data_IF_994507842643
#
_entry.id   IF_994507842643
#
_cell.length_a   1.000
_cell.length_b   1.000
_cell.length_c   1.000
_cell.angle_alpha   90.00
_cell.angle_beta   90.00
_cell.angle_gamma   90.00
#
_symmetry.space_group_name_H-M   'P 1'
#
loop_
_entity.id
_entity.type
_entity.pdbx_description
1 polymer ?
#
# COMPACT_ATOMS: atom_id res chain seq x y z
N UNK A 1 -18.23 -28.31 0.30
CA UNK A 1 -17.32 -28.92 -1.11
C UNK A 1 -16.18 -29.63 -0.81
N UNK A 2 -15.43 -29.04 0.13
CA UNK A 2 -14.22 -30.06 0.25
C UNK A 2 -14.42 -31.08 0.45
N UNK A 3 -15.53 -32.10 1.47
CA UNK A 3 -15.77 -33.64 1.77
C UNK A 3 -16.27 -34.46 0.92
N UNK A 4 -16.75 -33.60 0.12
CA UNK A 4 -17.26 -34.30 -1.76
C UNK A 4 -15.98 -34.45 -2.47
N UNK A 5 -15.32 -33.61 -2.80
CA UNK A 5 -13.81 -34.20 -3.90
C UNK A 5 -13.11 -34.78 -2.45
N UNK A 6 -13.05 -34.91 -1.42
CA UNK A 6 -12.22 -35.70 -0.50
C UNK A 6 -12.19 -36.88 -0.64
N UNK A 7 -13.82 -37.70 -1.01
CA UNK A 7 -14.46 -38.43 -0.77
C UNK A 7 -14.35 -39.31 -2.25
N UNK A 8 -14.06 -38.74 -3.28
CA UNK A 8 -14.07 -38.72 -4.66
C UNK A 8 -12.81 -39.15 -5.09
N UNK A 9 -11.45 -38.67 -4.54
CA UNK A 9 -10.25 -38.32 -4.27
C UNK A 9 -9.34 -39.31 -3.90
N UNK A 10 -10.39 -39.72 -2.44
CA UNK A 10 -10.39 -41.03 -1.76
C UNK A 10 -10.48 -42.41 -2.49
N UNK A 11 -11.47 -42.51 -2.79
CA UNK A 11 -11.91 -43.73 -3.91
C UNK A 11 -11.03 -44.07 -5.11
N UNK A 12 -10.52 -42.76 -5.59
CA UNK A 12 -10.06 -42.78 -6.98
C UNK A 12 -8.66 -43.46 -7.03
N UNK A 13 -7.62 -42.75 -6.02
CA UNK A 13 -6.50 -43.02 -5.83
C UNK A 13 -6.02 -43.77 -4.63
N UNK A 14 -6.73 -44.32 -3.69
CA UNK A 14 -6.51 -44.71 -2.22
C UNK A 14 -6.07 -43.33 -1.04
N UNK A 15 -6.38 -43.85 0.26
CA UNK A 15 -6.64 -42.73 1.23
C UNK A 15 -5.02 -42.28 0.79
N UNK A 16 -3.97 -42.81 1.18
CA UNK A 16 -2.50 -42.56 1.12
C UNK A 16 -2.13 -41.58 -0.21
N UNK A 17 -2.69 -41.33 -1.62
CA UNK A 17 -2.39 -41.25 -2.11
C UNK A 17 -3.25 -39.43 -2.43
N UNK A 18 -4.52 -40.02 -1.82
CA UNK A 18 -5.50 -39.25 -2.07
C UNK A 18 -4.82 -37.54 -0.75
N UNK A 19 -4.70 -38.43 0.14
CA UNK A 19 -3.89 -37.67 1.76
C UNK A 19 -2.83 -36.43 0.96
N UNK A 20 -2.14 -37.16 0.29
CA UNK A 20 -1.03 -36.30 0.09
C UNK A 20 -1.37 -35.46 -1.30
N UNK A 21 -2.14 -35.45 -1.98
CA UNK A 21 -2.55 -35.20 -3.66
C UNK A 21 -3.32 -33.56 -2.55
N UNK A 22 -4.28 -34.26 -1.71
CA UNK A 22 -5.44 -32.75 -1.02
C UNK A 22 -4.41 -31.96 -0.32
N UNK A 23 -3.77 -32.67 0.25
CA UNK A 23 -2.45 -31.44 0.85
C UNK A 23 -1.90 -30.96 0.32
N UNK A 24 -1.55 -31.38 -0.81
CA UNK A 24 -0.17 -30.40 -1.91
C UNK A 24 -1.95 -29.36 -2.55
N UNK A 25 -2.52 -30.06 -3.02
CA UNK A 25 -4.12 -29.00 -3.73
C UNK A 25 -4.68 -28.03 -2.85
N UNK A 26 -5.30 -28.61 -1.46
CA UNK A 26 -5.27 -27.78 -0.44
C UNK A 26 -4.03 -26.65 0.19
N UNK A 27 -3.37 -27.13 -0.08
CA UNK A 27 -1.91 -26.30 0.62
C UNK A 27 -1.62 -25.43 0.13
N UNK A 28 -1.96 -25.94 -1.09
CA UNK A 28 -1.68 -24.21 -2.38
C UNK A 28 -3.08 -23.53 -2.40
N UNK A 29 -4.32 -23.81 -1.63
CA UNK A 29 -4.92 -22.54 -1.48
C UNK A 29 -4.83 -21.77 -0.54
N UNK A 30 -4.31 -22.06 0.23
CA UNK A 30 -3.62 -21.49 2.22
C UNK A 30 -2.21 -21.21 2.02
N UNK A 31 -1.91 -20.23 0.92
CA UNK A 31 -0.80 -19.05 1.11
C UNK A 31 -0.48 -18.77 2.68
N UNK A 32 -0.29 -19.70 3.62
CA UNK A 32 -0.46 -18.95 4.73
C UNK A 32 0.41 -17.51 5.16
N UNK A 33 -0.56 -16.60 5.74
CA UNK A 33 0.05 -15.35 5.89
C UNK A 33 1.18 -14.52 6.11
N UNK A 34 2.46 -15.56 6.43
CA UNK A 34 3.97 -15.80 6.88
C UNK A 34 4.66 -16.86 5.41
N UNK A 35 3.92 -16.98 4.61
CA UNK A 35 4.41 -17.70 3.54
C UNK A 35 4.55 -16.95 2.32
N UNK A 36 3.17 -15.85 2.50
CA UNK A 36 3.01 -15.10 0.78
C UNK A 36 4.49 -13.71 1.78
N UNK A 37 5.01 -13.85 2.77
CA UNK A 37 6.00 -12.51 3.22
C UNK A 37 7.99 -12.91 2.32
N UNK A 38 7.37 -14.30 2.10
CA UNK A 38 8.62 -15.09 1.49
C UNK A 38 8.81 -14.26 -0.01
N UNK A 39 7.79 -13.98 -0.30
CA UNK A 39 7.82 -13.40 -1.73
C UNK A 39 7.75 -11.70 -1.98
N UNK A 40 7.62 -11.45 -1.13
CA UNK A 40 7.51 -9.99 -0.66
C UNK A 40 8.89 -8.83 -0.47
N UNK A 41 8.78 -7.97 -1.34
CA UNK A 41 10.34 -7.27 -1.16
C UNK A 41 10.96 -6.81 0.39
N UNK A 42 12.19 -6.82 0.71
CA UNK A 42 12.54 -6.65 2.20
C UNK A 42 11.85 -5.72 2.73
N UNK A 43 11.72 -4.50 2.12
CA UNK A 43 11.08 -2.91 2.20
C UNK A 43 9.66 -3.05 2.62
N UNK A 44 9.06 -3.88 2.18
CA UNK A 44 7.36 -4.01 2.70
C UNK A 44 7.59 -4.95 3.31
N UNK A 45 7.81 -5.71 3.59
CA UNK A 45 7.54 -6.47 4.81
C UNK A 45 8.31 -5.63 6.15
N UNK A 46 9.62 -4.80 6.09
CA UNK A 46 9.72 -3.88 6.92
C UNK A 46 8.70 -2.96 7.58
N UNK A 47 7.98 -2.38 6.57
CA UNK A 47 6.69 -1.37 6.55
C UNK A 47 5.51 -2.14 7.24
N UNK A 48 5.15 -3.43 6.85
CA UNK A 48 4.13 -3.93 7.53
C UNK A 48 4.23 -4.04 8.88
N UNK A 49 5.61 -4.59 9.70
CA UNK A 49 5.67 -5.44 10.94
C UNK A 49 6.67 -4.09 11.63
N UNK A 50 6.97 -2.78 11.25
CA UNK A 50 7.65 -2.03 11.88
C UNK A 50 7.01 -1.31 13.34
N UNK A 51 5.79 -1.16 13.42
CA UNK A 51 4.76 -0.85 14.40
C UNK A 51 4.41 -2.35 15.45
N UNK A 52 4.96 -3.31 15.38
CA UNK A 52 4.72 -4.29 15.82
C UNK A 52 5.42 -5.14 17.24
N UNK A 53 5.32 -5.30 18.44
CA UNK A 53 5.75 -5.51 19.68
C UNK A 53 7.50 -6.31 18.91
N UNK A 54 8.42 -5.84 19.46
CA UNK A 54 9.73 -6.93 18.67
C UNK A 54 9.68 -8.39 19.37
N UNK A 55 9.03 -9.21 19.84
CA UNK A 55 8.30 -10.44 20.01
C UNK A 55 7.62 -10.69 19.04
N UNK A 56 6.74 -10.34 18.32
CA UNK A 56 5.82 -10.31 17.17
C UNK A 56 7.03 -10.90 15.87
N UNK A 57 7.34 -9.51 16.01
CA UNK A 57 8.32 -9.24 14.93
C UNK A 57 9.64 -10.05 14.45
N UNK A 58 9.99 -10.63 15.35
CA UNK A 58 10.97 -12.07 16.12
C UNK A 58 10.96 -13.01 15.87
N UNK A 59 8.83 -13.12 15.75
CA UNK A 59 8.47 -14.84 15.99
C UNK A 59 8.10 -14.48 13.87
N UNK A 60 7.67 -13.36 13.02
CA UNK A 60 7.49 -13.57 11.67
C UNK A 60 9.20 -13.66 11.19
N UNK A 61 10.34 -13.02 11.59
CA UNK A 61 11.47 -13.11 10.91
C UNK A 61 11.98 -14.93 11.15
N UNK A 62 11.72 -15.59 12.22
CA UNK A 62 12.40 -16.69 12.17
C UNK A 62 12.04 -17.79 11.41
N UNK A 63 10.49 -17.67 10.24
CA UNK A 63 9.75 -18.33 9.75
C UNK A 63 10.43 -17.51 8.36
N UNK A 64 11.17 -16.84 8.47
CA UNK A 64 11.41 -15.93 6.93
C UNK A 64 13.05 -16.87 6.37
N UNK A 65 13.15 -16.67 5.11
CA UNK A 65 14.88 -17.38 4.87
C UNK A 65 15.63 -16.24 5.85
N UNK A 66 16.98 -17.00 5.71
CA UNK A 66 17.82 -15.93 6.60
C UNK A 66 18.51 -14.95 5.94
N UNK A 67 18.43 -14.97 4.57
CA UNK A 67 18.78 -13.68 4.16
C UNK A 67 18.35 -12.76 3.80
N UNK A 68 16.88 -13.01 3.67
CA UNK A 68 15.45 -11.84 3.52
C UNK A 68 15.22 -11.17 4.75
N UNK A 69 15.12 -12.40 5.84
CA UNK A 69 15.37 -11.65 7.32
C UNK A 69 16.13 -10.76 7.58
N UNK A 70 17.60 -10.88 7.52
CA UNK A 70 18.69 -9.55 7.37
C UNK A 70 18.05 -8.71 6.39
N UNK A 71 17.64 -8.74 5.12
CA UNK A 71 17.49 -7.33 4.89
C UNK A 71 16.19 -7.04 5.38
N UNK A 72 15.13 -7.34 6.18
CA UNK A 72 14.30 -6.80 6.43
C UNK A 72 14.65 -6.04 7.89
N UNK A 73 15.72 -6.39 8.39
CA UNK A 73 16.46 -5.87 9.59
C UNK A 73 17.18 -4.60 9.86
N UNK A 74 17.58 -4.82 8.13
CA UNK A 74 18.52 -3.12 7.96
C UNK A 74 17.85 -1.91 7.56
N UNK A 75 16.47 -2.61 7.44
CA UNK A 75 15.19 -1.33 7.54
C UNK A 75 14.71 -0.85 8.69
N UNK A 76 15.27 -1.69 9.98
CA UNK A 76 14.82 -0.81 11.33
C UNK A 76 15.86 -0.23 11.97
N UNK A 77 15.32 0.82 12.92
CA UNK A 77 16.55 1.22 13.67
C UNK A 77 17.10 0.74 14.43
N UNK A 78 18.41 1.09 14.86
CA UNK A 78 19.40 0.39 15.37
C UNK A 78 18.70 -0.56 16.89
N UNK A 79 17.36 0.17 17.58
CA UNK A 79 17.38 0.29 18.53
C UNK A 79 16.33 -1.07 18.65
N UNK A 80 15.61 -0.92 17.67
CA UNK A 80 14.65 -1.96 17.22
C UNK A 80 15.17 -3.33 16.55
N UNK A 81 16.15 -3.24 15.86
CA UNK A 81 17.30 -4.22 14.95
C UNK A 81 17.95 -5.28 16.20
N UNK A 82 18.36 -4.56 17.37
CA UNK A 82 19.19 -4.66 18.24
C UNK A 82 18.46 -5.76 19.47
N UNK A 83 16.95 -4.94 19.67
CA UNK A 83 15.69 -5.75 20.79
C UNK A 83 15.86 -7.18 19.69
N UNK A 84 15.19 -6.94 18.45
CA UNK A 84 14.03 -8.14 17.19
C UNK A 84 15.36 -9.46 17.33
N UNK A 85 17.04 -9.04 17.50
CA UNK A 85 17.83 -10.12 17.48
C UNK A 85 17.97 -10.38 18.84
N UNK A 86 17.84 -10.14 19.91
CA UNK A 86 18.14 -9.99 21.05
C UNK A 86 16.80 -11.43 21.21
N UNK A 87 15.43 -11.10 21.06
CA UNK A 87 14.63 -11.98 20.48
C UNK A 87 14.12 -13.06 20.35
N UNK A 88 14.74 -12.94 19.03
CA UNK A 88 15.25 -14.61 18.23
C UNK A 88 15.97 -15.05 18.64
N UNK A 89 17.59 -15.09 19.59
CA UNK A 89 18.23 -15.20 20.12
C UNK A 89 17.83 -16.32 21.43
N UNK A 90 16.95 -15.23 21.88
CA UNK A 90 16.20 -16.24 23.41
C UNK A 90 14.92 -17.08 22.72
N UNK A 91 14.47 -16.77 21.40
CA UNK A 91 13.05 -17.96 21.61
C UNK A 91 13.22 -19.22 21.37
N UNK A 92 13.28 -19.90 22.57
CA UNK A 92 12.62 -21.28 22.76
C UNK A 92 11.65 -22.15 22.00
N UNK A 93 11.09 -21.37 21.25
CA UNK A 93 9.42 -21.74 20.66
C UNK A 93 8.32 -20.93 20.35
N UNK A 94 7.26 -21.62 19.28
CA UNK A 94 6.13 -20.41 19.89
C UNK A 94 5.60 -21.37 19.16
N UNK A 95 3.99 -21.19 20.36
CA UNK A 95 3.32 -22.27 20.38
C UNK A 95 2.23 -22.50 19.02
N UNK A 96 2.07 -23.32 18.60
CA UNK A 96 1.10 -23.99 17.23
C UNK A 96 -0.23 -22.86 17.19
N UNK A 97 -0.67 -22.91 18.35
CA UNK A 97 -2.24 -21.84 18.64
C UNK A 97 -1.50 -20.44 17.94
N UNK A 98 -0.69 -19.81 18.75
CA UNK A 98 -0.31 -18.35 18.10
C UNK A 98 0.16 -18.00 16.91
N UNK A 99 1.09 -19.08 16.64
CA UNK A 99 1.30 -19.31 14.86
C UNK A 99 -0.01 -19.19 13.94
N UNK A 100 -0.72 -20.26 14.55
CA UNK A 100 -1.83 -19.90 13.71
C UNK A 100 -2.85 -18.62 13.71
N UNK A 101 -2.83 -18.08 15.11
CA UNK A 101 -3.45 -16.59 15.32
C UNK A 101 -3.01 -15.56 14.13
N UNK A 102 -1.77 -15.53 14.19
CA UNK A 102 0.02 -15.04 13.49
C UNK A 102 -0.58 -14.93 11.97
N UNK A 103 -1.25 -16.08 11.58
CA UNK A 103 -0.93 -16.58 9.74
C UNK A 103 -2.27 -15.83 10.04
N UNK A 104 -3.52 -16.14 10.29
CA UNK A 104 -4.96 -15.30 10.25
C UNK A 104 -4.49 -13.96 10.24
N UNK A 105 -4.31 -13.06 10.93
CA UNK A 105 -4.40 -11.59 10.87
C UNK A 105 -3.41 -11.58 10.09
N UNK A 106 -2.10 -12.15 9.79
CA UNK A 106 -1.21 -11.50 8.24
C UNK A 106 -2.15 -11.99 7.19
N UNK A 107 -2.61 -13.05 7.19
CA UNK A 107 -3.68 -13.39 5.66
C UNK A 107 -5.02 -12.16 5.57
N UNK A 108 -5.25 -11.86 6.60
CA UNK A 108 -6.50 -10.40 6.10
C UNK A 108 -5.68 -9.37 5.70
N UNK A 109 -4.43 -9.09 6.71
CA UNK A 109 -4.04 -7.72 6.32
C UNK A 109 -3.23 -7.55 4.96
N UNK A 110 -2.64 -8.75 4.33
CA UNK A 110 -2.59 -8.44 3.23
C UNK A 110 -3.59 -9.02 2.13
N UNK A 111 -4.84 -9.82 2.56
CA UNK A 111 -5.52 -9.88 1.56
C UNK A 111 -6.41 -8.58 1.16
N UNK A 112 -6.79 -7.80 2.27
CA UNK A 112 -6.96 -6.32 2.44
C UNK A 112 -6.15 -5.78 1.57
N UNK A 113 -5.25 -5.82 1.03
CA UNK A 113 -3.53 -5.24 0.73
C UNK A 113 -3.33 -5.97 -1.06
N UNK A 114 -4.18 -6.67 -1.54
CA UNK A 114 -4.20 -7.26 -2.56
C UNK A 114 -3.71 -5.63 -3.59
N UNK A 115 -4.39 -4.72 -3.48
CA UNK A 115 -5.01 -3.50 -3.89
C UNK A 115 -2.98 -2.30 -3.75
N UNK A 116 -2.01 -3.17 -3.13
CA UNK A 116 -0.62 -2.32 -2.95
C UNK A 116 0.18 -2.56 -4.23
N UNK A 117 0.22 -2.35 -5.44
CA UNK A 117 0.86 -1.25 -6.36
C UNK A 117 0.02 0.24 -5.73
N UNK A 118 0.47 0.63 -4.68
CA UNK A 118 0.19 1.96 -3.97
C UNK A 118 0.54 3.22 -5.21
N UNK A 119 -0.56 2.79 -5.72
CA UNK A 119 -0.60 4.40 -6.76
C UNK A 119 -0.10 5.58 -5.26
N UNK A 120 0.43 6.30 -5.49
CA UNK A 120 0.90 7.53 -4.36
C UNK A 120 -0.74 7.89 -3.99
N UNK A 121 -1.01 7.60 -3.22
CA UNK A 121 -2.82 8.51 -2.23
C UNK A 121 -2.59 9.74 -2.13
N UNK A 122 -1.50 10.69 -2.80
CA UNK A 122 -1.21 11.99 -2.04
C UNK A 122 -0.70 12.52 -3.02
N UNK A 123 0.26 13.57 -2.54
CA UNK A 123 1.08 14.88 -3.40
C UNK A 123 0.05 16.01 -3.62
N UNK A 124 0.34 16.95 -4.59
CA UNK A 124 0.00 18.11 -5.26
C UNK A 124 -1.65 17.83 -6.01
N UNK A 125 -1.52 17.23 -6.77
CA UNK A 125 -2.93 16.39 -7.15
C UNK A 125 -3.93 16.18 -6.67
N UNK A 126 -3.75 15.52 -5.73
CA UNK A 126 -4.80 14.80 -4.41
C UNK A 126 -4.70 16.20 -3.65
N UNK A 127 -4.40 17.04 -3.05
CA UNK A 127 -4.42 18.30 -2.43
C UNK A 127 -5.23 18.85 -3.19
N UNK A 128 -5.04 19.37 -4.64
CA UNK A 128 -5.66 19.96 -5.65
C UNK A 128 -6.67 19.59 -5.54
N UNK A 129 -7.44 18.39 -5.82
CA UNK A 129 -8.68 17.85 -5.60
C UNK A 129 -9.44 18.07 -4.65
N UNK A 130 -8.52 17.94 -3.32
CA UNK A 130 -9.42 18.14 -2.13
C UNK A 130 -9.82 19.57 -2.05
N UNK A 131 -8.62 20.92 -2.57
CA UNK A 131 -9.03 22.03 -1.51
C UNK A 131 -10.15 22.61 -2.71
N UNK A 132 -10.14 22.10 -4.20
CA UNK A 132 -11.72 22.25 -4.92
C UNK A 132 -12.99 22.36 -4.44
N UNK A 133 -13.13 21.20 -3.38
CA UNK A 133 -14.20 20.94 -2.44
C UNK A 133 -14.13 21.64 -1.57
N UNK A 134 -13.51 22.51 -0.95
CA UNK A 134 -13.10 23.67 0.32
C UNK A 134 -14.06 24.74 -0.34
N UNK A 135 -14.38 25.32 0.68
CA UNK A 135 -15.44 26.66 0.45
C UNK A 135 -14.54 27.73 0.17
N UNK A 136 -14.46 29.06 -0.42
CA UNK A 136 -13.33 29.75 -0.75
C UNK A 136 -12.77 30.60 0.32
N UNK A 137 -13.32 30.51 1.78
CA UNK A 137 -12.16 31.57 3.05
C UNK A 137 -11.54 29.96 3.24
N UNK A 138 -11.77 28.88 3.33
CA UNK A 138 -10.87 27.92 3.87
C UNK A 138 -10.23 27.44 2.84
N UNK A 139 -10.66 27.45 1.70
CA UNK A 139 -9.30 27.41 0.69
C UNK A 139 -8.54 28.64 0.73
N UNK A 140 -8.90 29.54 0.72
CA UNK A 140 -7.79 30.84 0.40
C UNK A 140 -6.74 30.64 1.94
N UNK A 141 -7.38 30.24 3.34
CA UNK A 141 -7.04 30.20 4.35
C UNK A 141 -5.40 29.16 4.41
N UNK A 142 -6.10 27.71 3.58
CA UNK A 142 -5.17 26.60 3.57
C UNK A 142 -4.08 26.93 2.52
N UNK A 143 -4.20 28.00 1.34
CA UNK A 143 -3.73 27.97 0.78
C UNK A 143 -2.09 29.16 1.00
N UNK A 144 -2.58 30.41 2.02
CA UNK A 144 -1.87 30.96 2.45
C UNK A 144 -1.20 30.49 3.77
N UNK A 145 -1.62 29.31 4.36
CA UNK A 145 -0.73 28.48 5.06
C UNK A 145 0.55 27.39 4.07
N UNK A 146 0.05 26.94 3.52
CA UNK A 146 0.85 26.20 2.31
C UNK A 146 2.09 26.67 1.76
N UNK A 147 1.45 28.77 1.46
CA UNK A 147 2.63 29.04 0.58
C UNK A 147 3.07 29.72 1.48
N UNK A 148 3.27 29.84 3.03
CA UNK A 148 4.15 30.11 4.25
C UNK A 148 5.21 28.86 4.63
N UNK A 149 4.90 27.61 3.91
CA UNK A 149 5.56 26.65 4.23
C UNK A 149 6.42 26.09 2.97
N UNK A 150 5.69 26.04 2.26
CA UNK A 150 6.78 26.12 0.68
C UNK A 150 6.19 26.60 -0.66
N UNK A 151 6.21 27.48 -1.45
CA UNK A 151 6.03 28.44 -1.76
C UNK A 151 5.58 27.92 -3.34
N UNK A 152 6.73 27.07 -3.70
CA UNK A 152 6.99 26.58 -5.12
C UNK A 152 5.60 24.99 -4.83
N UNK A 153 5.74 24.38 -3.72
CA UNK A 153 4.60 23.37 -3.68
C UNK A 153 3.15 24.46 -3.80
N UNK A 154 2.80 25.44 -2.62
CA UNK A 154 1.63 25.63 -3.10
C UNK A 154 1.26 26.19 -4.73
N UNK A 155 2.39 26.65 -5.33
CA UNK A 155 2.22 27.06 -6.79
C UNK A 155 1.79 26.17 -7.37
N UNK A 156 2.25 24.84 -7.54
CA UNK A 156 1.61 23.73 -7.90
C UNK A 156 0.45 23.14 -7.97
N UNK A 157 0.41 22.96 -6.59
CA UNK A 157 -1.27 22.92 -5.86
C UNK A 157 -2.46 23.78 -6.74
N UNK A 158 -1.76 24.96 -7.15
CA UNK A 158 -2.78 25.80 -7.72
C UNK A 158 -2.81 25.55 -8.79
N UNK A 159 -1.59 25.35 -9.55
CA UNK A 159 -1.69 25.11 -11.06
C UNK A 159 -2.28 23.39 -11.53
N UNK A 160 -2.59 22.72 -10.55
CA UNK A 160 -3.87 21.26 -10.40
C UNK A 160 -5.43 21.85 -10.14
N UNK A 161 -5.28 22.63 -9.63
CA UNK A 161 -6.75 23.36 -8.99
C UNK A 161 -7.55 23.84 -10.14
N UNK A 162 -6.85 24.27 -11.52
CA UNK A 162 -7.34 25.08 -12.35
C UNK A 162 -6.94 24.32 -13.75
N UNK A 163 -7.79 23.45 -14.05
CA UNK A 163 -7.30 22.70 -15.70
C UNK A 163 -8.06 23.79 -16.46
N UNK A 164 -7.87 23.21 -17.73
CA UNK A 164 -8.39 23.71 -19.13
C UNK A 164 -9.53 23.61 -19.36
N UNK A 165 -10.09 22.52 -18.42
CA UNK A 165 -11.49 22.04 -18.49
C UNK A 165 -12.16 23.26 -17.87
N UNK A 166 -11.80 23.89 -16.93
CA UNK A 166 -12.59 25.08 -16.09
C UNK A 166 -12.64 26.25 -16.85
N UNK A 167 -12.14 26.92 -18.19
CA UNK A 167 -12.31 27.45 -18.68
C UNK A 167 -13.77 27.56 -19.36
N UNK A 168 -14.45 25.91 -19.59
CA UNK A 168 -15.99 26.11 -19.50
C UNK A 168 -16.65 26.58 -18.82
N UNK A 169 -16.46 26.80 -17.40
CA UNK A 169 -17.03 27.14 -16.62
C UNK A 169 -17.37 28.99 -16.57
N UNK A 170 -16.23 29.32 -17.50
CA UNK A 170 -16.25 30.97 -17.17
C UNK A 170 -16.95 31.88 -17.87
N UNK A 171 -18.29 32.84 -17.61
CA UNK A 171 -18.52 33.68 -17.92
C UNK A 171 -18.48 34.14 -19.42
N UNK A 172 -19.22 34.20 -20.88
CA UNK A 172 -18.99 35.45 -21.52
C UNK A 172 -17.53 36.65 -21.31
N UNK A 173 -18.02 37.28 -20.17
CA UNK A 173 -16.98 38.38 -19.88
C UNK A 173 -15.92 38.02 -19.55
N UNK A 174 -15.56 37.07 -18.92
CA UNK A 174 -14.19 36.44 -18.20
C UNK A 174 -13.58 35.84 -19.93
N UNK A 175 -14.15 35.48 -20.75
CA UNK A 175 -13.67 34.87 -21.56
C UNK A 175 -12.98 35.90 -22.70
N UNK A 176 -14.11 36.86 -22.92
CA UNK A 176 -13.23 38.17 -23.55
C UNK A 176 -12.18 38.92 -23.09
N UNK A 177 -12.31 38.87 -21.74
CA UNK A 177 -10.41 39.24 -21.16
C UNK A 177 -9.66 38.37 -21.08
N UNK A 178 -9.67 37.08 -21.23
CA UNK A 178 -8.93 36.09 -21.73
C UNK A 178 -8.95 36.36 -23.14
N UNK A 179 -9.55 36.42 -23.84
CA UNK A 179 -9.28 37.15 -25.45
C UNK A 179 -8.39 38.01 -25.60
N UNK A 180 -8.14 38.86 -24.95
CA UNK A 180 -7.60 40.27 -25.41
C UNK A 180 -6.49 40.13 -24.86
N UNK A 181 -6.18 39.12 -23.53
CA UNK A 181 -4.70 39.28 -22.80
C UNK A 181 -3.53 38.24 -23.21
N UNK A 182 -4.42 37.33 -24.39
CA UNK A 182 -3.56 35.77 -25.00
C UNK A 182 -3.38 36.12 -26.11
N UNK A 183 -2.06 36.00 -26.84
CA UNK A 183 -1.57 35.92 -28.08
C UNK A 183 -2.21 34.56 -29.09
N UNK A 184 -2.54 35.58 -30.01
CA UNK A 184 -3.95 34.38 -31.01
C UNK A 184 -3.14 33.03 -30.95
N UNK A 185 -1.75 33.01 -31.17
CA UNK A 185 -0.12 31.35 -31.59
C UNK A 185 -0.72 30.76 -30.73
N UNK A 186 -0.63 31.17 -29.23
CA UNK A 186 -0.63 30.33 -28.05
C UNK A 186 -2.33 29.84 -28.20
N UNK A 187 -3.37 30.72 -28.45
CA UNK A 187 -4.24 29.84 -27.93
C UNK A 187 -4.99 29.30 -28.75
N UNK A 188 -4.22 29.26 -30.41
CA UNK A 188 -4.02 27.82 -31.89
C UNK A 188 -3.63 26.70 -30.90
N UNK A 189 -3.09 27.23 -30.30
CA UNK A 189 -1.75 25.55 -30.08
C UNK A 189 -2.54 25.14 -28.66
N UNK A 190 -2.89 25.95 -27.42
CA UNK A 190 -3.66 25.31 -26.41
C UNK A 190 -5.23 24.71 -26.73
N UNK A 191 -6.15 25.64 -27.84
CA UNK A 191 -7.02 24.60 -28.36
C UNK A 191 -6.48 23.69 -29.34
N UNK A 192 -5.91 23.06 -29.82
CA UNK A 192 -5.10 21.89 -30.39
C UNK A 192 -5.22 20.87 -30.08
N UNK A 193 -4.52 20.98 -28.55
CA UNK A 193 -4.52 20.14 -28.02
C UNK A 193 -5.32 18.80 -27.42
#
# INVERSE_FOLDING_TARGET
SDEYIRSVLTRALGEDKASSLLNRILGTRDASGIESLKWMDSASVADLVRNEHPQIIATILVHLERYHACEVLDHFSERLRNDVVLRIATLDGVQPAALRELNEVLTKLLTGNENLKKKPMGGVRAAAEILNFLSGENEQSVMANLKNYDSDMAQKIMDEMFVFENIMDIDDRGIQVILREVQSESLIIALKG
#
